data_IF_223294986379
#
_entry.id   IF_223294986379
#
_cell.length_a   1.000
_cell.length_b   1.000
_cell.length_c   1.000
_cell.angle_alpha   90.00
_cell.angle_beta   90.00
_cell.angle_gamma   90.00
#
_symmetry.space_group_name_H-M   'P 1'
#
loop_
_entity.id
_entity.type
_entity.pdbx_description
1 polymer ?
#
# COMPACT_ATOMS: atom_id res chain seq x y z
N UNK A 1 6.13 17.71 36.60
CA UNK A 1 6.24 17.65 35.49
C UNK A 1 6.66 16.85 34.75
N UNK A 2 6.23 15.68 34.19
CA UNK A 2 6.62 14.20 33.44
C UNK A 2 7.75 14.65 32.36
N UNK A 3 8.82 14.56 32.55
CA UNK A 3 10.05 14.71 32.01
C UNK A 3 9.93 13.83 30.12
N UNK A 4 9.37 14.03 29.62
CA UNK A 4 8.87 13.06 28.60
C UNK A 4 10.60 12.94 27.84
N UNK A 5 11.00 11.67 28.08
CA UNK A 5 12.05 11.10 27.84
C UNK A 5 12.32 10.90 26.39
N UNK A 6 12.85 12.02 25.49
CA UNK A 6 12.74 12.02 23.61
C UNK A 6 13.91 10.71 23.42
N UNK A 7 13.08 9.71 22.94
CA UNK A 7 13.62 8.64 21.75
C UNK A 7 13.58 8.72 20.75
N UNK A 8 15.03 9.29 19.82
CA UNK A 8 15.19 9.59 18.48
C UNK A 8 14.56 8.08 17.66
N UNK A 9 15.08 7.00 17.94
CA UNK A 9 15.15 5.83 16.93
C UNK A 9 13.17 5.72 17.33
N UNK A 10 12.38 6.04 18.25
CA UNK A 10 10.95 5.76 18.52
C UNK A 10 10.28 6.84 17.68
N UNK A 11 10.56 8.50 17.53
CA UNK A 11 10.58 9.13 16.65
C UNK A 11 11.04 8.77 15.36
N UNK A 12 11.72 8.29 14.68
CA UNK A 12 12.33 7.72 14.15
C UNK A 12 11.36 6.92 12.87
N UNK A 13 10.87 5.64 14.02
CA UNK A 13 9.95 4.73 13.60
C UNK A 13 8.36 5.30 13.34
N UNK A 14 7.71 5.88 14.42
CA UNK A 14 6.76 6.73 13.55
C UNK A 14 5.93 7.54 12.79
N UNK A 15 7.68 8.02 12.33
CA UNK A 15 7.68 9.25 11.27
C UNK A 15 7.59 7.97 9.93
N UNK A 16 8.66 7.09 10.04
CA UNK A 16 8.43 5.67 8.70
C UNK A 16 6.87 4.99 9.08
N UNK A 17 6.35 4.97 10.31
CA UNK A 17 5.15 4.27 10.35
C UNK A 17 3.59 5.48 9.98
N UNK A 18 4.03 6.25 9.97
CA UNK A 18 3.00 7.41 9.07
C UNK A 18 2.94 7.61 8.00
N UNK A 19 4.06 7.34 7.37
CA UNK A 19 4.13 6.88 5.07
C UNK A 19 2.85 6.64 4.86
N UNK A 20 2.53 7.56 3.99
CA UNK A 20 1.11 7.21 3.32
C UNK A 20 1.72 6.06 1.91
N UNK A 21 0.61 4.96 1.67
CA UNK A 21 0.81 4.26 0.99
C UNK A 21 -0.34 4.51 0.09
N UNK A 22 0.01 4.07 -1.47
CA UNK A 22 -0.94 4.34 -2.14
C UNK A 22 -1.70 3.16 -2.42
N UNK A 23 -3.26 3.43 -2.92
CA UNK A 23 -4.21 2.19 -3.26
C UNK A 23 -4.06 1.43 -4.56
N UNK A 24 -3.44 0.04 -4.21
CA UNK A 24 -4.08 -0.71 -5.22
C UNK A 24 -5.59 -0.42 -6.12
N UNK A 25 -4.99 -0.42 -7.50
CA UNK A 25 -6.74 -0.91 -8.53
C UNK A 25 -6.63 -2.36 -8.66
N UNK A 26 -8.28 -2.70 -9.10
CA UNK A 26 -8.13 -3.71 -9.73
C UNK A 26 -8.41 -3.96 -11.00
N UNK A 27 -8.07 -4.44 -11.72
CA UNK A 27 -7.04 -4.18 -13.33
C UNK A 27 -8.62 -4.30 -14.23
N UNK A 28 -10.02 -4.44 -13.41
CA UNK A 28 -10.87 -4.77 -14.56
C UNK A 28 -11.80 -3.33 -14.47
N UNK A 29 -12.04 -2.59 -13.28
CA UNK A 29 -12.65 -1.86 -13.05
C UNK A 29 -11.87 -0.53 -12.55
N UNK A 30 -10.71 -0.26 -12.42
CA UNK A 30 -9.89 0.63 -11.25
C UNK A 30 -10.93 0.61 -10.15
N UNK A 31 -11.43 -0.06 -9.42
CA UNK A 31 -11.54 0.33 -7.91
C UNK A 31 -10.53 -0.30 -6.91
N UNK A 32 -10.58 0.29 -6.10
CA UNK A 32 -9.53 0.44 -4.67
C UNK A 32 -10.48 -0.18 -3.42
N UNK A 33 -10.06 -1.48 -2.81
CA UNK A 33 -10.56 -1.95 -2.06
C UNK A 33 -10.80 -0.98 -0.73
N UNK A 34 -12.24 -1.24 0.14
CA UNK A 34 -12.49 -0.18 1.22
C UNK A 34 -11.18 -0.29 2.09
N UNK A 35 -10.58 -1.53 2.58
CA UNK A 35 -9.80 -2.16 3.45
C UNK A 35 -8.26 -1.77 3.08
N UNK A 36 -8.17 -0.96 1.69
CA UNK A 36 -6.39 -1.00 1.36
C UNK A 36 -5.73 -0.21 2.40
N UNK A 37 -4.68 -0.78 2.75
CA UNK A 37 -3.71 0.20 4.27
C UNK A 37 -3.17 1.52 3.07
N UNK A 38 -4.18 2.80 3.91
CA UNK A 38 -2.90 3.84 3.45
C UNK A 38 -2.08 4.51 4.68
N UNK A 39 -1.27 3.57 5.17
CA UNK A 39 -0.10 4.03 5.53
C UNK A 39 0.63 2.64 5.97
N UNK A 40 1.77 2.79 6.28
CA UNK A 40 2.58 1.68 6.74
C UNK A 40 2.22 0.82 7.75
N UNK A 41 1.62 1.67 8.90
CA UNK A 41 1.15 1.26 10.22
C UNK A 41 -0.33 0.66 9.71
N UNK A 42 -0.67 0.98 9.21
CA UNK A 42 -2.49 0.44 8.61
C UNK A 42 -2.21 -0.80 7.58
N UNK A 43 -1.24 -0.96 6.92
CA UNK A 43 -0.75 -2.53 6.21
C UNK A 43 -0.45 -3.66 7.22
N UNK A 44 0.67 -2.80 8.56
CA UNK A 44 1.17 -4.10 9.78
C UNK A 44 -0.18 -4.60 10.51
N UNK A 45 -1.48 -3.73 10.39
CA UNK A 45 -2.28 -4.33 11.59
C UNK A 45 -3.50 -4.57 10.42
N UNK A 46 -3.20 -4.82 9.47
CA UNK A 46 -4.03 -6.19 8.56
C UNK A 46 -4.54 -7.18 9.56
N UNK A 47 -5.85 -7.42 9.43
CA UNK A 47 -6.77 -8.96 10.42
C UNK A 47 -6.65 -9.63 9.12
N UNK A 48 -6.27 -10.97 9.74
CA UNK A 48 -6.56 -12.20 8.34
C UNK A 48 -7.72 -12.04 7.66
N UNK A 49 -9.08 -11.64 7.79
CA UNK A 49 -10.26 -11.71 7.22
C UNK A 49 -9.65 -10.06 6.00
N UNK A 50 -9.18 -9.28 6.30
CA UNK A 50 -8.64 -8.25 5.56
C UNK A 50 -7.89 -8.31 4.50
N UNK A 51 -6.84 -9.34 4.56
CA UNK A 51 -5.66 -10.20 4.01
C UNK A 51 -7.00 -10.74 3.23
N UNK A 52 -7.49 -11.83 3.16
CA UNK A 52 -8.38 -12.37 2.64
C UNK A 52 -8.69 -12.06 1.64
N UNK A 53 -10.18 -10.64 2.22
CA UNK A 53 -10.81 -10.00 1.13
C UNK A 53 -9.77 -9.41 -0.01
N UNK A 54 -8.64 -8.58 0.28
CA UNK A 54 -7.57 -8.19 -0.37
C UNK A 54 -7.10 -9.11 -1.58
N UNK A 55 -6.95 -10.18 -1.16
CA UNK A 55 -6.40 -11.31 -2.41
C UNK A 55 -7.51 -11.69 -3.29
N UNK A 56 -8.78 -11.67 -2.73
CA UNK A 56 -9.89 -11.90 -3.56
C UNK A 56 -10.27 -10.85 -4.45
N UNK A 57 -10.41 -9.08 -3.96
CA UNK A 57 -10.73 -8.40 -4.45
C UNK A 57 -9.59 -8.42 -5.70
N UNK A 58 -8.52 -8.41 -5.23
CA UNK A 58 -7.29 -8.79 -6.43
C UNK A 58 -6.86 -10.29 -7.11
N UNK A 59 -7.77 -10.71 -7.16
CA UNK A 59 -7.95 -11.87 -8.44
C UNK A 59 -6.12 -12.70 -7.75
N UNK A 60 -6.00 -12.82 -6.60
CA UNK A 60 -4.80 -13.29 -6.53
C UNK A 60 -5.20 -15.03 -5.19
N UNK A 61 -6.25 -14.68 -4.75
CA UNK A 61 -6.65 -16.09 -4.17
C UNK A 61 -7.40 -17.74 -4.62
N UNK A 62 -7.90 -16.49 -5.90
CA UNK A 62 -8.61 -17.90 -6.96
C UNK A 62 -8.00 -17.29 -8.27
N UNK A 63 -7.16 -18.29 -8.67
CA UNK A 63 -6.56 -18.25 -10.20
C UNK A 63 -7.43 -17.45 -11.24
N UNK A 64 -6.74 -16.52 -12.27
CA UNK A 64 -8.24 -16.09 -13.29
C UNK A 64 -6.95 -15.73 -14.75
N UNK A 65 -8.06 -15.23 -15.44
CA UNK A 65 -7.37 -14.68 -16.47
C UNK A 65 -6.34 -13.36 -16.33
N UNK A 66 -6.91 -12.79 -14.59
CA UNK A 66 -6.50 -11.24 -14.63
C UNK A 66 -5.00 -11.31 -13.56
N UNK A 67 -5.15 -12.46 -12.84
CA UNK A 67 -4.04 -12.93 -11.69
C UNK A 67 -2.59 -12.23 -11.88
N UNK A 68 -2.40 -12.62 -13.07
CA UNK A 68 -1.06 -12.64 -14.16
C UNK A 68 -0.68 -10.87 -14.02
N UNK A 69 -1.91 -9.82 -14.04
CA UNK A 69 -1.84 -8.62 -14.18
C UNK A 69 -1.93 -7.55 -13.24
N UNK A 70 -1.00 -7.66 -12.32
CA UNK A 70 -1.22 -7.49 -10.68
C UNK A 70 0.20 -7.76 -10.21
N UNK A 71 1.31 -6.64 -9.81
CA UNK A 71 0.78 -5.03 -9.84
C UNK A 71 0.57 -4.75 -11.42
N UNK A 72 -0.34 -3.74 -11.81
CA UNK A 72 -0.29 -3.64 -13.28
C UNK A 72 1.02 -2.50 -13.72
N UNK A 73 1.68 -2.57 -14.97
CA UNK A 73 2.61 -2.38 -15.16
C UNK A 73 2.16 -0.32 -15.04
N UNK A 74 2.95 0.14 -14.45
CA UNK A 74 3.01 1.86 -14.46
C UNK A 74 4.01 1.98 -16.10
N UNK A 75 3.25 2.39 -16.96
CA UNK A 75 4.30 2.65 -18.47
C UNK A 75 4.60 4.28 -17.96
N UNK A 76 6.11 4.47 -17.92
CA UNK A 76 6.36 5.64 -17.91
C UNK A 76 6.94 6.23 -19.44
N UNK A 77 7.11 7.46 -19.41
CA UNK A 77 7.74 7.85 -20.48
C UNK A 77 9.13 7.44 -20.29
N UNK A 78 10.23 7.22 -21.42
CA UNK A 78 11.65 7.19 -21.49
C UNK A 78 11.93 8.32 -20.68
N UNK A 79 11.82 9.80 -20.72
CA UNK A 79 12.29 11.20 -20.54
C UNK A 79 11.41 11.45 -18.81
N UNK A 80 10.89 10.59 -18.50
CA UNK A 80 10.35 10.42 -17.34
C UNK A 80 11.17 10.80 -15.99
N UNK A 81 11.33 11.39 -15.68
CA UNK A 81 12.08 12.31 -14.31
C UNK A 81 11.78 11.18 -13.31
N UNK A 82 12.82 11.44 -12.20
CA UNK A 82 12.49 10.83 -10.74
C UNK A 82 11.13 11.13 -10.09
N UNK A 83 10.95 12.66 -10.28
CA UNK A 83 10.01 13.60 -9.51
C UNK A 83 8.60 12.85 -10.21
N UNK A 84 8.52 12.98 -11.08
CA UNK A 84 7.13 12.17 -11.92
C UNK A 84 6.61 10.90 -11.99
N UNK A 85 8.18 9.87 -11.41
CA UNK A 85 7.47 8.54 -11.23
C UNK A 85 7.36 8.46 -9.52
N UNK A 86 7.62 9.30 -8.87
CA UNK A 86 7.18 9.69 -7.16
C UNK A 86 5.76 10.19 -7.12
N UNK A 87 4.74 10.87 -7.76
CA UNK A 87 3.80 11.43 -7.50
C UNK A 87 2.59 10.28 -8.12
#
# INVERSE_FOLDING_TARGET
MLSTRQNPALEAKIAQMARTLRPLVRVTNGAHHPSFPLTILNFHLLTSEQCDDLAHHFHQRTPCEWTGLYPMRIEWRNDATLDEKRR
#
